data_IF_339247314906
#
_entry.id   IF_339247314906
#
_cell.length_a   1.000
_cell.length_b   1.000
_cell.length_c   1.000
_cell.angle_alpha   90.00
_cell.angle_beta   90.00
_cell.angle_gamma   90.00
#
_symmetry.space_group_name_H-M   'P 1'
#
loop_
_entity.id
_entity.type
_entity.pdbx_description
1 polymer ?
#
# COMPACT_ATOMS: atom_id res chain seq x y z
N UNK A 1 18.21 10.98 3.21
CA UNK A 1 18.37 9.53 2.51
C UNK A 1 16.45 9.70 1.81
N UNK A 2 16.27 9.02 0.72
CA UNK A 2 14.91 8.84 0.06
C UNK A 2 14.19 7.48 1.15
N UNK A 3 12.75 7.53 1.36
CA UNK A 3 11.72 6.65 1.54
C UNK A 3 12.32 5.54 1.00
N UNK A 4 12.78 4.18 1.32
CA UNK A 4 13.14 2.79 0.82
C UNK A 4 12.46 1.61 0.26
N UNK A 5 10.83 2.06 1.15
CA UNK A 5 9.74 1.26 1.19
C UNK A 5 8.42 2.22 2.49
N UNK A 6 7.01 2.03 1.42
CA UNK A 6 6.34 2.03 2.41
C UNK A 6 5.50 0.62 2.88
N UNK A 7 5.24 1.05 4.00
CA UNK A 7 4.82 -0.47 4.86
C UNK A 7 2.96 0.04 5.57
N UNK A 8 2.32 -0.85 4.71
CA UNK A 8 0.85 -0.06 5.15
C UNK A 8 0.45 -1.41 5.93
N UNK A 9 -0.19 -0.69 7.28
CA UNK A 9 -1.24 -1.54 8.08
C UNK A 9 -2.85 -1.90 7.12
N UNK A 10 -2.68 -3.26 6.80
CA UNK A 10 -3.83 -3.04 5.68
C UNK A 10 -4.96 -2.98 6.71
N UNK A 11 -5.72 -3.24 7.46
CA UNK A 11 -6.84 -3.45 8.36
C UNK A 11 -6.67 -2.12 9.15
N UNK A 12 -5.97 -1.27 9.46
CA UNK A 12 -5.96 -0.04 10.17
C UNK A 12 -6.25 0.96 8.63
N UNK A 13 -5.77 1.17 7.20
CA UNK A 13 -5.88 1.60 6.23
C UNK A 13 -7.34 1.06 6.10
N UNK A 14 -8.06 0.04 5.92
CA UNK A 14 -9.14 -0.51 5.43
C UNK A 14 -10.34 -0.08 6.45
N UNK A 15 -9.92 0.57 7.83
CA UNK A 15 -11.03 0.74 8.54
C UNK A 15 -11.24 2.21 8.18
N UNK A 16 -10.43 3.06 7.70
CA UNK A 16 -10.27 4.42 7.77
C UNK A 16 -10.62 4.81 5.90
N UNK A 17 -10.83 3.44 5.22
CA UNK A 17 -11.63 3.63 3.57
C UNK A 17 -12.75 3.02 3.52
N UNK A 18 -13.92 3.32 4.13
CA UNK A 18 -14.87 1.96 4.03
C UNK A 18 -15.44 2.14 2.63
N UNK A 19 -15.33 3.14 1.52
CA UNK A 19 -15.98 3.54 0.23
C UNK A 19 -14.87 2.57 -0.73
N UNK A 20 -13.77 1.95 -0.20
CA UNK A 20 -12.64 1.32 -1.17
C UNK A 20 -13.42 0.07 -1.78
N UNK A 21 -14.24 -0.65 -0.32
CA UNK A 21 -15.07 -1.60 -0.62
C UNK A 21 -16.46 -1.27 -0.27
N UNK A 22 -17.17 -0.63 -0.49
CA UNK A 22 -18.36 -0.51 0.09
C UNK A 22 -19.36 -1.42 -0.07
N UNK A 23 -20.01 -2.08 1.14
CA UNK A 23 -20.49 -3.14 1.29
C UNK A 23 -20.24 -4.62 1.76
N UNK A 24 -18.65 -4.82 1.82
CA UNK A 24 -17.89 -5.68 2.11
C UNK A 24 -17.51 -5.31 3.72
N UNK A 25 -17.26 -6.78 4.59
CA UNK A 25 -16.85 -6.53 5.66
C UNK A 25 -15.02 -5.84 5.37
N UNK A 26 -14.40 -4.95 6.34
CA UNK A 26 -13.25 -4.93 6.15
C UNK A 26 -12.46 -5.98 6.31
N UNK A 27 -12.49 -7.53 7.00
CA UNK A 27 -11.75 -8.73 6.66
C UNK A 27 -12.14 -9.62 5.61
N UNK A 28 -12.54 -9.22 4.82
CA UNK A 28 -13.23 -9.56 3.60
C UNK A 28 -12.17 -10.25 3.03
N UNK A 29 -11.81 -11.08 2.10
CA UNK A 29 -10.66 -11.27 0.78
C UNK A 29 -11.28 -9.81 0.04
N UNK A 30 -12.40 -9.53 -0.58
CA UNK A 30 -12.82 -8.71 -1.43
C UNK A 30 -12.47 -7.49 -0.97
N UNK A 31 -11.93 -6.73 0.09
CA UNK A 31 -11.78 -5.52 0.46
C UNK A 31 -10.17 -5.68 0.83
N UNK A 32 -9.88 -6.60 0.85
CA UNK A 32 -8.39 -6.85 0.92
C UNK A 32 -7.77 -6.47 -0.60
N UNK A 33 -7.85 -7.40 -1.13
CA UNK A 33 -8.36 -7.60 -2.80
C UNK A 33 -8.26 -6.29 -3.80
N UNK A 34 -9.30 -5.59 -2.98
CA UNK A 34 -9.31 -4.11 -3.52
C UNK A 34 -8.11 -3.49 -2.85
N UNK A 35 -8.15 -3.34 -1.67
CA UNK A 35 -6.54 -2.86 -1.49
C UNK A 35 -5.21 -3.12 -1.99
N UNK A 36 -5.50 -4.45 -2.17
CA UNK A 36 -3.35 -4.69 -2.79
C UNK A 36 -3.80 -4.29 -4.61
N UNK A 37 -4.85 -3.88 -5.00
CA UNK A 37 -5.49 -3.46 -6.18
C UNK A 37 -5.12 -1.96 -6.41
N UNK A 38 -5.45 -1.16 -5.11
CA UNK A 38 -5.65 0.03 -5.29
C UNK A 38 -3.86 0.65 -5.02
N UNK A 39 -2.93 -0.43 -3.87
CA UNK A 39 -1.83 -0.02 -3.63
C UNK A 39 -0.84 -0.16 -4.76
N UNK A 40 -0.75 -1.33 -5.73
CA UNK A 40 -0.39 -1.91 -6.88
C UNK A 40 -0.09 0.02 -7.69
N UNK A 41 -1.36 0.34 -8.42
CA UNK A 41 -1.61 1.35 -8.91
C UNK A 41 -0.79 2.56 -8.42
N UNK A 42 -0.82 2.75 -6.81
CA UNK A 42 0.05 3.31 -6.34
C UNK A 42 1.26 3.29 -6.50
N UNK A 43 2.06 2.11 -6.26
CA UNK A 43 3.25 2.00 -6.56
C UNK A 43 3.72 1.92 -7.72
N UNK A 44 3.05 1.99 -8.98
CA UNK A 44 3.18 1.88 -10.57
C UNK A 44 3.45 4.13 -10.60
N UNK A 45 2.45 4.60 -9.57
CA UNK A 45 2.21 5.46 -10.25
C UNK A 45 3.30 6.48 -9.05
N UNK A 46 3.69 6.56 -7.93
CA UNK A 46 4.54 7.23 -7.14
C UNK A 46 6.08 6.45 -7.44
N UNK A 47 6.09 5.18 -8.02
CA UNK A 47 7.74 4.35 -7.85
C UNK A 47 8.17 4.31 -6.67
N UNK A 48 7.08 4.08 -5.95
CA UNK A 48 7.82 3.93 -4.10
C UNK A 48 7.14 2.61 -3.76
N UNK A 49 8.16 1.53 -3.36
CA UNK A 49 7.88 0.29 -3.22
C UNK A 49 7.01 0.17 -2.31
N UNK A 50 5.58 -0.42 -1.91
CA UNK A 50 4.77 -0.83 -1.28
C UNK A 50 4.68 -2.09 -0.44
N UNK A 51 4.77 -2.40 1.00
CA UNK A 51 4.31 -3.89 1.42
C UNK A 51 3.42 -3.18 2.24
N UNK A 52 2.31 -3.93 1.99
CA UNK A 52 0.78 -4.00 2.54
C UNK A 52 1.14 -5.64 4.08
N UNK A 53 0.93 -5.47 5.02
CA UNK A 53 0.81 -5.99 6.27
C UNK A 53 -1.00 -6.50 6.70
N UNK A 54 -1.30 -7.53 6.98
CA UNK A 54 -2.58 -8.01 7.31
C UNK A 54 -2.20 -8.93 8.45
N UNK A 55 -3.42 -8.50 9.88
CA UNK A 55 -2.75 -9.31 10.80
C UNK A 55 -3.55 -10.65 10.62
N UNK A 56 -2.74 -12.19 10.40
CA UNK A 56 -3.11 -13.42 10.31
C UNK A 56 -3.92 -14.07 10.92
N UNK A 57 -4.27 -13.37 12.24
CA UNK A 57 -5.61 -13.54 12.92
C UNK A 57 -7.39 -13.25 12.36
N UNK A 58 -7.13 -12.83 10.99
CA UNK A 58 -8.25 -12.21 10.10
C UNK A 58 -8.52 -13.60 8.95
N UNK A 59 -7.71 -13.85 8.30
CA UNK A 59 -7.24 -14.82 6.87
C UNK A 59 -7.68 -16.27 7.21
N UNK A 60 -8.85 -16.35 6.22
CA UNK A 60 -9.62 -18.04 6.61
C UNK A 60 -8.22 -19.11 6.51
N UNK A 61 -8.77 -20.43 7.18
CA UNK A 61 -8.14 -21.56 6.97
C UNK A 61 -7.84 -21.61 4.91
N UNK A 62 -6.60 -21.94 4.79
CA UNK A 62 -6.30 -21.89 3.44
C UNK A 62 -5.85 -20.58 2.51
N UNK A 63 -5.98 -20.01 3.19
CA UNK A 63 -5.65 -18.01 2.92
C UNK A 63 -3.72 -18.76 2.61
N UNK A 64 -3.24 -18.23 1.47
CA UNK A 64 -1.72 -18.58 0.91
C UNK A 64 -0.66 -17.69 1.84
N UNK A 65 0.13 -18.20 2.60
CA UNK A 65 1.09 -17.20 3.73
C UNK A 65 1.93 -16.70 2.72
N UNK A 66 1.73 -16.57 1.46
CA UNK A 66 2.90 -15.09 0.50
C UNK A 66 2.26 -15.52 -0.29
N UNK A 67 1.38 -14.26 -0.75
CA UNK A 67 0.46 -14.31 -2.29
C UNK A 67 1.23 -13.10 -2.92
N UNK A 68 2.96 -13.01 -2.70
CA UNK A 68 3.73 -12.12 -3.63
C UNK A 68 3.51 -12.91 -4.65
N UNK A 69 2.30 -11.78 -5.41
CA UNK A 69 2.15 -12.16 -7.35
C UNK A 69 3.10 -11.39 -7.84
N UNK A 70 3.27 -12.42 -8.73
CA UNK A 70 4.49 -11.76 -9.91
C UNK A 70 4.49 -10.61 -10.71
N UNK A 71 3.66 -9.80 -9.99
CA UNK A 71 2.97 -8.52 -10.57
C UNK A 71 2.49 -7.28 -9.91
N UNK A 72 2.57 -7.30 -8.42
CA UNK A 72 2.17 -6.11 -7.76
C UNK A 72 3.20 -6.08 -6.76
N UNK A 73 2.38 -5.73 -5.69
CA UNK A 73 2.88 -5.08 -3.95
C UNK A 73 3.26 -6.38 -3.50
N UNK A 74 4.31 -6.41 -2.71
CA UNK A 74 4.50 -7.52 -1.57
C UNK A 74 3.30 -7.26 -0.19
N UNK A 75 2.53 -8.92 -0.31
CA UNK A 75 2.02 -8.40 0.90
C UNK A 75 2.05 -9.21 1.59
N UNK A 76 2.14 -9.35 3.41
CA UNK A 76 2.29 -9.93 4.32
C UNK A 76 1.51 -10.29 5.70
N UNK A 77 1.43 -11.80 6.01
CA UNK A 77 0.00 -12.13 7.16
C UNK A 77 1.13 -11.86 8.30
N UNK A 78 0.53 -11.30 9.37
CA UNK A 78 1.21 -11.84 10.59
C UNK A 78 0.97 -13.63 10.98
N UNK A 79 1.99 -13.95 11.84
CA UNK A 79 1.94 -15.52 12.17
C UNK A 79 0.98 -15.69 13.49
N UNK A 80 0.49 -16.56 13.69
CA UNK A 80 -0.33 -16.58 14.84
C UNK A 80 0.04 -16.52 16.18
N UNK A 81 -0.54 -15.25 17.04
CA UNK A 81 -0.12 -14.66 17.85
C UNK A 81 1.18 -13.58 17.68
N UNK A 82 1.40 -12.72 16.44
CA UNK A 82 1.77 -11.83 16.33
C UNK A 82 0.72 -11.16 15.75
N UNK A 83 1.29 -9.45 16.32
CA UNK A 83 0.15 -7.68 15.42
C UNK A 83 0.75 -8.05 14.03
N UNK A 84 0.12 -7.15 13.20
CA UNK A 84 0.65 -6.27 12.34
C UNK A 84 1.66 -5.26 12.38
N UNK A 85 1.63 -4.73 13.81
CA UNK A 85 2.50 -3.90 14.04
C UNK A 85 3.53 -4.25 14.33
N UNK A 86 3.66 -5.60 15.23
CA UNK A 86 4.97 -6.73 15.27
C UNK A 86 6.45 -6.80 13.94
N UNK A 87 5.06 -6.89 13.21
CA UNK A 87 5.88 -7.29 11.86
C UNK A 87 6.70 -5.94 10.95
N UNK A 88 5.31 -5.06 11.24
CA UNK A 88 5.76 -3.46 10.95
C UNK A 88 7.30 -3.18 11.35
N UNK A 89 7.39 -2.96 12.58
CA UNK A 89 8.66 -2.58 13.72
C UNK A 89 9.74 -3.52 13.10
N UNK A 90 9.54 -4.63 12.70
CA UNK A 90 10.51 -5.90 12.37
C UNK A 90 11.49 -5.00 11.36
N UNK A 91 10.31 -4.99 10.04
CA UNK A 91 10.77 -4.91 9.39
C UNK A 91 11.34 -3.33 8.50
N UNK A 92 10.61 -2.15 9.81
CA UNK A 92 11.40 -1.24 9.55
C UNK A 92 12.89 -1.39 10.87
N UNK A 93 12.98 -2.03 11.70
CA UNK A 93 14.38 -1.99 11.95
C UNK A 93 15.38 -2.84 11.19
N UNK A 94 15.06 -3.91 10.24
CA UNK A 94 15.66 -4.45 9.21
C UNK A 94 16.04 -3.70 8.44
N UNK A 95 15.30 -2.75 7.85
CA UNK A 95 15.20 -2.03 6.51
C UNK A 95 16.45 -0.54 7.16
N UNK A 96 16.56 -0.14 8.40
CA UNK A 96 17.98 0.80 8.62
C UNK A 96 18.99 1.08 7.40
N UNK A 97 19.66 0.04 7.62
CA UNK A 97 21.03 0.50 6.58
C UNK A 97 20.88 0.25 5.24
N UNK A 98 19.92 0.50 4.85
CA UNK A 98 19.45 0.53 3.08
C UNK A 98 18.08 1.92 3.22
N UNK A 99 17.87 2.36 4.78
CA UNK A 99 17.08 3.65 4.19
C UNK A 99 16.17 4.00 4.90
N UNK A 100 15.26 4.81 4.91
CA UNK A 100 14.06 5.56 5.52
C UNK A 100 12.82 4.53 5.10
N UNK A 101 11.99 3.50 6.32
CA UNK A 101 10.33 3.34 5.60
C UNK A 101 9.52 4.10 6.58
N UNK A 102 8.41 4.43 5.35
CA UNK A 102 7.28 5.04 6.05
C UNK A 102 6.24 4.11 6.30
N UNK A 103 6.03 4.36 7.39
CA UNK A 103 4.84 3.39 7.94
C UNK A 103 2.96 4.24 7.86
N UNK A 104 2.20 3.62 6.98
CA UNK A 104 1.13 4.32 7.08
C UNK A 104 -0.03 3.27 8.31
N UNK A 105 -0.47 4.15 8.95
CA UNK A 105 -1.06 3.78 10.04
C UNK A 105 -1.70 4.78 11.01
N UNK A 106 -2.88 4.99 11.97
CA UNK A 106 -3.65 5.57 12.53
C UNK A 106 -3.11 4.85 14.09
N UNK A 107 -2.70 3.86 14.18
CA UNK A 107 -1.97 3.57 15.71
C UNK A 107 -0.72 4.28 16.35
N UNK A 108 -1.22 4.94 17.69
CA UNK A 108 -0.48 5.92 18.09
C UNK A 108 1.50 5.05 18.27
N UNK A 109 0.75 3.99 18.92
CA UNK A 109 2.03 3.71 19.78
C UNK A 109 3.18 3.14 18.24
N UNK A 110 2.26 2.57 17.18
CA UNK A 110 3.44 1.99 16.53
C UNK A 110 3.74 3.39 15.25
N UNK A 111 3.18 4.13 14.94
CA UNK A 111 3.86 5.36 15.00
C UNK A 111 4.84 5.64 15.37
N UNK A 112 5.20 5.92 16.64
CA UNK A 112 6.38 6.61 17.43
C UNK A 112 7.13 5.77 17.64
N UNK A 113 7.17 4.23 17.48
CA UNK A 113 7.80 2.99 17.19
C UNK A 113 9.01 3.23 15.73
N UNK A 114 8.22 2.92 14.86
CA UNK A 114 8.92 3.45 13.45
C UNK A 114 9.54 4.94 13.63
N UNK A 115 9.28 5.59 14.24
CA UNK A 115 10.30 7.38 14.21
C UNK A 115 11.16 7.19 15.17
N UNK A 116 11.03 5.70 15.91
CA UNK A 116 12.32 5.75 16.88
C UNK A 116 13.20 4.74 16.43
N UNK A 117 12.47 4.24 15.31
CA UNK A 117 13.57 3.39 14.35
C UNK A 117 14.26 4.35 13.13
N UNK A 118 14.22 5.39 13.41
CA UNK A 118 14.37 6.12 11.66
C UNK A 118 13.73 6.20 10.53
N UNK A 119 12.26 6.31 10.79
CA UNK A 119 11.75 5.78 9.94
C UNK A 119 10.63 6.90 10.09
N UNK A 120 9.57 7.47 9.12
CA UNK A 120 8.51 8.20 9.17
C UNK A 120 7.44 7.43 9.15
N UNK A 121 5.90 8.57 9.78
CA UNK A 121 4.47 7.60 10.00
C UNK A 121 3.85 8.41 9.26
N UNK A 122 2.62 8.20 8.58
CA UNK A 122 1.99 8.65 7.62
C UNK A 122 0.12 8.49 8.23
N UNK A 123 -0.75 9.19 8.21
CA UNK A 123 -2.10 8.86 8.81
C UNK A 123 -2.53 8.42 7.59
N UNK A 124 -3.70 7.56 7.88
CA UNK A 124 -4.31 6.51 6.88
C UNK A 124 -5.00 7.91 5.63
N UNK A 125 -5.72 8.79 6.33
CA UNK A 125 -6.04 9.82 5.62
C UNK A 125 -5.24 10.85 4.71
N UNK A 126 -4.23 11.01 5.11
CA UNK A 126 -3.08 11.63 4.34
C UNK A 126 -2.82 10.81 3.46
N UNK A 127 -2.57 9.43 3.54
CA UNK A 127 -2.01 8.33 2.62
C UNK A 127 -2.89 7.98 1.76
N UNK A 128 -4.33 8.07 1.80
CA UNK A 128 -5.45 7.87 0.89
C UNK A 128 -5.32 9.57 -0.05
N UNK A 129 -5.00 10.39 0.41
CA UNK A 129 -5.23 11.76 -0.18
C UNK A 129 -3.63 11.30 -1.29
N UNK A 130 -2.41 10.94 -1.01
CA UNK A 130 -1.66 10.24 -1.47
C UNK A 130 -1.84 9.51 -3.02
N UNK A 131 -2.46 8.74 -2.86
CA UNK A 131 -3.15 7.67 -3.73
C UNK A 131 -3.60 8.70 -4.69
N UNK A 132 -5.07 8.94 -4.58
CA UNK A 132 -5.53 9.77 -4.99
C UNK A 132 -5.30 10.57 -6.22
N UNK A 133 -3.98 11.01 -5.30
CA UNK A 133 -3.24 12.41 -6.30
C UNK A 133 -2.32 11.82 -7.46
N UNK A 134 -1.74 10.79 -6.89
CA UNK A 134 -0.83 9.95 -8.01
C UNK A 134 -1.28 9.00 -8.77
N UNK A 135 -2.32 8.31 -8.00
CA UNK A 135 -3.33 7.33 -9.59
C UNK A 135 -3.73 8.18 -10.33
N UNK A 136 -4.25 9.62 -10.42
CA UNK A 136 -5.15 10.43 -10.55
C UNK A 136 -3.97 11.36 -11.35
N UNK A 137 -3.14 11.54 -11.35
CA UNK A 137 -1.53 12.18 -12.01
C UNK A 137 -1.34 10.98 -13.36
N UNK A 138 -0.95 9.99 -12.92
CA UNK A 138 -0.84 8.92 -13.95
C UNK A 138 -2.04 8.52 -15.27
N UNK A 139 -3.04 8.85 -14.59
CA UNK A 139 -4.58 8.78 -15.72
C UNK A 139 -4.15 9.99 -16.37
N UNK A 140 -4.02 10.88 -16.04
CA UNK A 140 -3.93 12.36 -16.80
C UNK A 140 -3.31 12.29 -17.82
N UNK A 141 -2.05 11.77 -17.28
CA UNK A 141 -0.81 11.53 -18.15
C UNK A 141 -1.18 10.51 -19.54
N UNK A 142 -0.92 9.39 -19.35
CA UNK A 142 -2.13 8.37 -20.07
C UNK A 142 -2.88 8.80 -20.98
N UNK A 143 -4.26 9.44 -20.59
CA UNK A 143 -4.66 10.40 -21.29
C UNK A 143 -4.55 11.28 -22.30
N UNK A 144 -3.28 11.90 -22.11
CA UNK A 144 -2.67 13.22 -22.85
C UNK A 144 -1.77 12.36 -23.97
N UNK A 145 -1.16 11.48 -23.82
CA UNK A 145 -0.27 10.32 -24.64
C UNK A 145 -1.14 9.86 -25.31
N UNK A 146 -2.26 9.17 -25.11
CA UNK A 146 -3.18 8.55 -25.86
C UNK A 146 -3.59 9.17 -26.97
N UNK A 147 -4.34 10.82 -26.63
CA UNK A 147 -4.52 11.70 -27.74
C UNK A 147 -3.57 12.43 -28.37
N UNK A 148 -2.41 12.57 -28.01
CA UNK A 148 -0.86 12.69 -28.90
C UNK A 148 -1.02 11.93 -30.05
N UNK A 149 -0.84 10.27 -29.61
CA UNK A 149 -0.65 9.42 -30.62
C UNK A 149 -1.55 9.03 -31.73
N UNK A 150 -3.13 9.03 -31.17
CA UNK A 150 -4.27 9.26 -32.07
C UNK A 150 -4.27 10.79 -32.91
N UNK A 151 -3.99 11.75 -32.63
CA UNK A 151 -3.74 12.62 -33.58
C UNK A 151 -2.74 12.76 -34.22
N UNK A 152 -1.49 12.02 -34.17
CA UNK A 152 -0.17 11.40 -35.10
C UNK A 152 -0.67 10.76 -36.19
N UNK A 153 -1.45 9.58 -35.74
CA UNK A 153 -2.07 8.13 -36.78
C UNK A 153 -2.91 8.95 -37.77
N UNK A 154 -3.80 10.03 -37.28
CA UNK A 154 -4.44 10.58 -38.15
C UNK A 154 -4.36 11.65 -39.13
N UNK A 155 -2.83 12.10 -39.47
CA UNK A 155 -2.38 12.67 -40.51
C UNK A 155 -1.79 11.46 -41.57
N UNK A 156 -2.63 11.58 -42.98
CA UNK A 156 -2.22 10.91 -44.10
C UNK A 156 -0.55 11.63 -44.39
N UNK A 157 0.04 10.94 -45.13
CA UNK A 157 1.18 11.46 -45.81
C UNK A 157 1.13 12.10 -47.06
#
# INVERSE_FOLDING_TARGET
MGIVRVLVDGYSLLHFWPELAQGKPRHSFYARDALVSVLTQYQDASGMPVTVIFDGGGAPPGTPKNESAKSGIEVLFSKKGQTADQVIERVAHLMKPYGEVMAVTNDYAERETVISLGGTACSCESFIQMIDDHVGGMHGSLAELNKRERKGYRRPR
#
